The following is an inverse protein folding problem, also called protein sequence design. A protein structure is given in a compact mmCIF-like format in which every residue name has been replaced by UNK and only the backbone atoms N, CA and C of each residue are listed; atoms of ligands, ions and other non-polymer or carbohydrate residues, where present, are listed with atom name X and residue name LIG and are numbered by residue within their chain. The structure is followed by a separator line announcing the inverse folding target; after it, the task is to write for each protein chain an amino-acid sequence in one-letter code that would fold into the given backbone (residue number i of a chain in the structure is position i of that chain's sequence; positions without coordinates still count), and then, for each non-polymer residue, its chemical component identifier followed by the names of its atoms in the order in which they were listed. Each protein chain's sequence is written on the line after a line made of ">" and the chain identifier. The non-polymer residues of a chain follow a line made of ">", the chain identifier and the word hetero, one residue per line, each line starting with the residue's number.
data_IF_570614697289
#
_entry.id   IF_570614697289
#
_cell.length_a   1.000
_cell.length_b   1.000
_cell.length_c   1.000
_cell.angle_alpha   90.00
_cell.angle_beta   90.00
_cell.angle_gamma   90.00
#
_symmetry.space_group_name_H-M   'P 1'
#
loop_
_entity.id
_entity.type
_entity.pdbx_description
1 polymer ?
#
# COMPACT_ATOMS: atom_id res chain seq x y z
N UNK A 1 -3.68 32.33 -48.01
CA UNK A 1 -3.70 30.93 -48.56
C UNK A 1 -2.56 30.82 -48.94
N UNK A 2 -1.13 30.18 -48.32
CA UNK A 2 -1.48 28.84 -47.44
C UNK A 2 -1.06 28.67 -46.64
N UNK A 3 -1.31 27.75 -45.15
CA UNK A 3 -1.57 26.79 -44.98
C UNK A 3 -0.62 25.86 -45.49
N UNK A 4 0.52 25.41 -44.90
CA UNK A 4 1.34 24.08 -44.41
C UNK A 4 2.50 24.44 -43.77
N UNK A 5 2.52 24.23 -42.45
CA UNK A 5 3.45 24.13 -41.49
C UNK A 5 3.22 23.63 -40.25
N UNK A 6 2.25 22.48 -39.98
CA UNK A 6 2.38 22.39 -38.56
C UNK A 6 1.80 20.97 -38.20
N UNK A 7 2.84 19.92 -39.36
CA UNK A 7 2.18 18.53 -38.99
C UNK A 7 3.90 17.76 -39.13
N UNK A 8 4.43 18.32 -38.14
CA UNK A 8 5.67 17.79 -37.64
C UNK A 8 6.45 18.15 -36.70
N UNK A 9 5.68 18.31 -35.53
CA UNK A 9 6.03 18.20 -34.01
C UNK A 9 5.66 17.09 -33.32
N UNK A 10 4.90 16.17 -33.55
CA UNK A 10 4.47 14.84 -32.77
C UNK A 10 4.80 13.24 -32.33
N UNK A 11 6.39 13.52 -33.42
CA UNK A 11 6.66 12.08 -33.06
C UNK A 11 8.15 12.31 -32.07
N UNK A 12 8.10 11.22 -31.15
CA UNK A 12 9.22 11.19 -30.38
C UNK A 12 9.17 11.63 -28.84
N UNK A 13 7.82 12.01 -28.40
CA UNK A 13 8.51 11.62 -26.68
C UNK A 13 8.70 10.19 -26.38
N UNK A 14 9.72 9.29 -26.30
CA UNK A 14 9.57 8.19 -25.70
C UNK A 14 8.81 8.25 -24.28
N UNK A 15 8.09 7.51 -23.90
CA UNK A 15 7.30 7.05 -22.77
C UNK A 15 8.64 7.07 -21.19
N UNK A 16 8.11 8.50 -20.62
CA UNK A 16 9.14 8.68 -19.83
C UNK A 16 9.65 7.07 -18.74
N UNK A 17 11.43 6.86 -18.66
CA UNK A 17 11.59 5.45 -18.38
C UNK A 17 10.79 4.82 -17.35
N UNK A 18 10.13 3.92 -17.41
CA UNK A 18 10.11 3.38 -16.83
C UNK A 18 10.70 2.40 -15.97
N UNK A 19 11.10 2.81 -14.50
CA UNK A 19 12.50 2.17 -13.96
C UNK A 19 11.95 0.69 -13.73
N UNK A 20 13.51 -0.01 -13.93
CA UNK A 20 13.03 -1.51 -13.29
C UNK A 20 12.30 -2.21 -12.56
N UNK A 21 11.98 -2.99 -12.70
CA UNK A 21 10.56 -3.48 -12.03
C UNK A 21 11.31 -4.00 -10.27
N UNK A 22 10.55 -3.61 -9.09
CA UNK A 22 10.94 -3.87 -8.41
C UNK A 22 10.61 -5.41 -7.83
N UNK A 23 11.25 -6.46 -7.35
CA UNK A 23 11.17 -7.53 -7.35
C UNK A 23 11.20 -7.81 -5.48
N UNK A 24 10.26 -8.55 -5.21
CA UNK A 24 10.53 -9.21 -3.97
C UNK A 24 11.48 -10.62 -3.73
N UNK A 25 12.47 -10.70 -3.29
CA UNK A 25 12.92 -11.75 -2.76
C UNK A 25 12.21 -12.75 -1.93
N UNK A 26 11.92 -13.70 -2.39
CA UNK A 26 10.78 -15.00 -1.70
C UNK A 26 9.18 -14.73 -2.37
N UNK A 27 9.06 -13.58 -2.82
CA UNK A 27 8.10 -13.81 -3.34
C UNK A 27 6.36 -12.67 -2.40
N UNK A 28 6.81 -13.23 -1.25
CA UNK A 28 5.52 -13.12 -0.14
C UNK A 28 6.74 -12.18 0.72
N UNK A 29 6.11 -11.37 1.10
CA UNK A 29 6.53 -10.36 2.31
C UNK A 29 5.61 -10.10 3.44
N UNK A 30 5.63 -9.13 4.51
CA UNK A 30 4.58 -8.85 5.33
C UNK A 30 5.17 -7.65 6.14
N UNK A 31 3.81 -6.87 6.83
CA UNK A 31 4.40 -5.81 7.04
C UNK A 31 3.02 -5.55 8.95
N UNK A 32 3.77 -4.25 9.48
CA UNK A 32 3.01 -4.44 10.94
C UNK A 32 2.43 -3.05 10.77
N UNK A 33 0.91 -3.43 11.48
CA UNK A 33 0.17 -2.30 11.42
C UNK A 33 0.39 -1.47 12.63
N UNK A 34 0.38 -0.33 11.80
CA UNK A 34 1.51 1.44 12.36
C UNK A 34 0.66 2.42 12.12
N UNK A 35 -0.77 2.47 11.88
CA UNK A 35 -1.93 3.75 12.30
C UNK A 35 -1.60 4.34 13.43
N UNK A 36 -1.84 5.67 13.32
CA UNK A 36 -1.96 6.76 14.36
C UNK A 36 -2.70 7.03 14.53
N UNK A 37 -4.31 7.18 13.54
CA UNK A 37 -5.21 7.87 13.64
C UNK A 37 -5.98 8.53 14.77
N UNK A 38 -6.88 9.91 14.49
CA UNK A 38 -7.77 10.19 15.11
C UNK A 38 -8.34 9.65 14.83
N UNK A 39 -9.73 8.84 15.68
CA UNK A 39 -10.37 8.04 15.51
C UNK A 39 -12.02 9.07 15.37
N UNK A 40 -13.24 8.31 15.35
CA UNK A 40 -14.53 9.09 15.01
C UNK A 40 -15.10 9.80 16.71
N UNK A 41 -13.75 9.00 17.67
CA UNK A 41 -14.24 9.69 19.18
C UNK A 41 -13.11 10.69 19.63
N UNK A 42 -12.27 11.22 18.64
CA UNK A 42 -11.54 12.15 18.93
C UNK A 42 -10.03 11.05 19.97
N UNK A 43 -10.24 9.94 19.85
CA UNK A 43 -8.91 9.35 20.43
C UNK A 43 -7.67 8.88 19.39
N UNK A 44 -6.69 9.45 19.90
CA UNK A 44 -5.50 9.18 19.15
C UNK A 44 -4.94 7.90 19.36
N UNK A 45 -5.47 6.93 17.99
CA UNK A 45 -4.68 5.26 18.40
C UNK A 45 -2.92 5.55 18.04
N UNK A 46 -2.69 4.07 18.53
CA UNK A 46 -1.09 3.84 18.23
C UNK A 46 -0.78 2.82 18.32
N UNK A 47 -1.51 2.03 17.31
CA UNK A 47 -1.57 0.34 16.78
C UNK A 47 -0.17 -0.29 17.24
N UNK A 48 0.94 0.36 16.79
CA UNK A 48 2.42 -0.27 16.95
C UNK A 48 2.40 -0.41 18.65
N UNK A 49 1.86 0.37 19.60
CA UNK A 49 1.90 0.92 20.76
C UNK A 49 1.00 -0.18 21.52
N UNK A 50 0.07 -0.40 20.86
CA UNK A 50 -1.09 -1.66 21.29
C UNK A 50 -1.20 -2.63 20.76
N UNK A 51 -0.07 -2.93 19.91
CA UNK A 51 0.24 -4.42 19.93
C UNK A 51 1.48 -4.79 20.34
N UNK A 52 2.41 -3.63 21.25
CA UNK A 52 3.99 -3.59 22.05
C UNK A 52 4.51 -4.17 21.00
N UNK A 53 4.50 -3.76 19.63
CA UNK A 53 5.47 -3.94 18.24
C UNK A 53 7.02 -3.06 18.36
N UNK A 54 6.85 -2.12 18.98
CA UNK A 54 7.87 -1.01 19.65
C UNK A 54 8.52 -1.91 20.67
N UNK A 55 8.39 -2.56 21.61
CA UNK A 55 8.96 -3.43 22.45
C UNK A 55 9.54 -4.43 22.48
N UNK A 56 8.80 -4.91 21.37
CA UNK A 56 9.00 -6.14 20.75
C UNK A 56 9.62 -6.71 19.40
N UNK A 57 9.85 -5.67 18.79
CA UNK A 57 10.61 -4.99 17.65
C UNK A 57 11.45 -6.12 17.09
N UNK A 58 12.12 -6.77 17.86
CA UNK A 58 13.06 -7.70 17.60
C UNK A 58 12.95 -8.74 17.40
N UNK A 59 12.14 -9.50 18.23
CA UNK A 59 11.69 -10.56 18.50
C UNK A 59 10.60 -10.46 17.41
N UNK A 60 9.67 -9.70 16.91
CA UNK A 60 8.87 -9.20 15.52
C UNK A 60 9.41 -9.85 14.66
N UNK A 61 10.73 -9.06 14.38
CA UNK A 61 11.49 -8.71 13.27
C UNK A 61 11.99 -10.83 13.07
N UNK A 62 12.39 -10.94 13.90
CA UNK A 62 13.34 -12.62 14.08
C UNK A 62 12.39 -13.53 13.51
N UNK A 63 10.84 -13.24 14.05
CA UNK A 63 9.53 -14.37 13.84
C UNK A 63 9.57 -14.25 12.11
N UNK A 64 9.34 -13.21 11.50
CA UNK A 64 9.11 -12.69 10.62
C UNK A 64 10.21 -13.69 9.35
N UNK A 65 11.78 -13.06 10.12
CA UNK A 65 12.50 -14.14 9.05
C UNK A 65 12.59 -15.18 9.90
N UNK A 66 12.25 -16.19 10.35
CA UNK A 66 12.21 -17.33 10.32
C UNK A 66 10.65 -18.18 9.80
N UNK A 67 9.56 -16.84 8.96
CA UNK A 67 8.83 -17.77 8.17
C UNK A 67 10.01 -17.51 6.54
N UNK A 68 10.87 -16.69 6.57
CA UNK A 68 11.69 -16.21 5.61
C UNK A 68 11.12 -15.19 4.97
N UNK A 69 10.34 -14.78 5.36
CA UNK A 69 10.16 -12.72 5.06
C UNK A 69 11.33 -12.02 5.33
N UNK A 70 11.91 -11.48 4.11
CA UNK A 70 13.07 -10.37 4.29
C UNK A 70 13.12 -9.02 3.95
N UNK A 71 11.39 -9.11 3.23
CA UNK A 71 11.25 -7.70 3.18
C UNK A 71 10.08 -7.15 3.96
N UNK A 72 10.24 -6.28 4.81
CA UNK A 72 8.87 -5.75 5.02
C UNK A 72 8.37 -4.02 5.26
N UNK A 73 7.24 -4.17 5.06
CA UNK A 73 6.35 -2.97 4.90
C UNK A 73 6.66 -2.41 6.53
N UNK A 74 7.12 -1.47 7.23
CA UNK A 74 7.36 -0.96 8.61
C UNK A 74 6.89 0.89 8.49
N UNK A 75 5.99 0.99 9.66
CA UNK A 75 5.48 2.39 9.09
C UNK A 75 6.55 3.17 10.30
N UNK A 76 6.62 4.51 9.96
CA UNK A 76 6.94 5.65 10.61
C UNK A 76 5.87 6.65 11.44
N UNK A 77 5.37 6.48 12.62
CA UNK A 77 4.14 7.17 12.85
C UNK A 77 4.85 9.36 12.86
N UNK A 78 4.40 9.24 11.70
CA UNK A 78 4.73 10.40 11.52
C UNK A 78 4.63 12.11 12.83
N UNK A 79 3.38 11.97 13.41
CA UNK A 79 2.50 12.76 14.43
C UNK A 79 3.44 12.37 15.66
N UNK A 80 4.36 11.20 15.44
CA UNK A 80 4.89 11.00 17.23
C UNK A 80 6.83 11.34 16.78
N UNK A 81 7.04 11.69 15.27
CA UNK A 81 8.57 11.91 15.17
C UNK A 81 8.42 13.43 15.19
N UNK A 82 7.58 13.96 14.51
CA UNK A 82 7.34 15.75 13.77
C UNK A 82 7.01 16.58 15.12
N UNK A 83 8.02 17.30 15.97
CA UNK A 83 8.00 17.60 16.90
C UNK A 83 7.92 19.35 15.79
N UNK A 84 6.75 19.68 15.85
CA UNK A 84 6.52 21.15 15.35
C UNK A 84 7.47 21.53 14.39
N UNK A 85 8.16 20.83 13.52
CA UNK A 85 9.60 21.28 13.25
C UNK A 85 10.49 20.69 12.95
N UNK A 86 10.57 19.76 14.52
CA UNK A 86 11.88 19.14 14.37
C UNK A 86 12.18 17.17 14.35
N UNK A 87 12.53 16.74 13.36
CA UNK A 87 12.41 15.31 13.10
C UNK A 87 13.25 14.52 14.05
N UNK A 88 12.57 13.61 15.19
CA UNK A 88 13.04 12.81 15.68
C UNK A 88 13.15 11.27 14.94
N UNK A 89 14.76 11.54 14.80
CA UNK A 89 15.24 9.92 14.38
C UNK A 89 15.00 8.78 14.55
N UNK A 90 15.07 8.85 16.36
CA UNK A 90 15.17 7.89 17.13
C UNK A 90 14.29 7.04 16.72
N UNK A 91 12.93 6.31 16.58
CA UNK A 91 12.05 5.27 15.93
C UNK A 91 12.98 4.79 14.40
N UNK A 92 13.28 5.77 13.92
CA UNK A 92 13.62 4.92 12.45
C UNK A 92 14.71 4.48 12.61
N UNK A 93 15.40 4.64 13.26
CA UNK A 93 16.75 4.12 13.75
C UNK A 93 16.54 2.84 14.27
N UNK A 94 15.53 2.46 15.42
CA UNK A 94 15.45 1.75 16.38
C UNK A 94 14.92 0.25 14.81
N UNK A 95 14.03 0.83 14.39
CA UNK A 95 13.56 0.11 13.02
C UNK A 95 14.38 -0.57 12.58
N UNK A 96 15.40 0.48 11.54
CA UNK A 96 16.51 0.06 10.73
C UNK A 96 17.63 -0.52 11.39
N UNK A 97 18.06 -0.88 12.54
CA UNK A 97 19.12 -1.37 13.22
C UNK A 97 18.40 -2.84 13.70
N UNK A 98 17.42 -2.92 13.71
CA UNK A 98 16.52 -4.05 13.87
C UNK A 98 16.49 -4.69 12.45
N UNK A 99 15.88 -4.61 11.36
CA UNK A 99 16.04 -4.99 10.29
C UNK A 99 17.50 -5.27 9.70
N UNK A 100 18.49 -4.57 9.62
CA UNK A 100 20.36 -5.19 9.32
C UNK A 100 20.26 -6.09 10.24
N UNK A 101 19.82 -5.77 11.64
CA UNK A 101 20.24 -7.53 12.65
C UNK A 101 19.27 -8.57 11.92
N UNK A 102 18.86 -8.63 11.30
CA UNK A 102 17.94 -9.92 10.72
C UNK A 102 17.92 -9.98 9.17
N UNK A 103 19.01 -9.01 8.68
CA UNK A 103 19.11 -9.05 7.39
C UNK A 103 18.02 -9.13 6.25
N UNK A 104 16.92 -8.12 6.91
CA UNK A 104 15.86 -7.49 6.19
C UNK A 104 15.52 -6.42 5.79
N UNK A 105 14.78 -6.05 4.69
CA UNK A 105 14.82 -4.55 3.97
C UNK A 105 13.23 -3.92 4.24
N UNK A 106 13.05 -2.99 4.27
CA UNK A 106 12.02 -2.06 4.27
C UNK A 106 11.63 -0.90 2.96
N UNK A 107 10.26 -1.80 3.40
CA UNK A 107 9.36 -0.19 2.56
C UNK A 107 8.91 0.21 3.63
N UNK A 108 9.50 2.01 3.57
CA UNK A 108 9.03 2.52 4.99
C UNK A 108 7.55 3.22 4.30
N UNK A 109 6.92 3.03 5.15
CA UNK A 109 5.48 3.76 5.13
C UNK A 109 5.82 4.87 5.78
N UNK A 110 5.41 5.86 4.89
CA UNK A 110 5.62 7.88 5.59
C UNK A 110 4.52 8.39 6.15
N UNK A 111 3.07 8.07 5.85
CA UNK A 111 2.17 8.23 6.62
C UNK A 111 1.03 8.22 6.45
N UNK A 112 0.45 7.10 7.59
CA UNK A 112 -0.31 5.70 7.77
C UNK A 112 -1.11 6.40 9.29
N UNK A 113 -2.44 7.15 8.14
CA UNK A 113 -3.76 7.87 8.72
C UNK A 113 -3.23 9.09 10.08
N UNK A 114 -2.11 9.18 10.50
CA UNK A 114 -1.79 9.89 11.97
C UNK A 114 -0.91 10.84 10.99
N UNK A 115 -0.63 12.37 11.50
CA UNK A 115 0.03 13.68 11.33
C UNK A 115 -0.54 14.50 12.20
N UNK A 116 0.65 15.43 12.82
CA UNK A 116 0.77 16.18 13.73
C UNK A 116 -0.61 17.21 14.47
N UNK A 117 -0.27 17.19 15.15
CA UNK A 117 -2.29 17.56 15.79
C UNK A 117 -2.27 19.10 14.89
N UNK A 118 -0.93 20.32 15.18
CA UNK A 118 -0.49 21.61 15.07
C UNK A 118 -0.64 21.74 13.37
N UNK A 119 -1.07 20.51 12.29
CA UNK A 119 -1.38 20.50 11.13
C UNK A 119 -2.77 19.90 10.40
N UNK A 120 -2.97 20.81 9.22
CA UNK A 120 -4.35 20.69 8.61
C UNK A 120 -3.75 20.48 7.10
N UNK A 121 -4.28 19.09 7.28
CA UNK A 121 -4.39 18.36 5.35
C UNK A 121 -4.96 19.20 4.28
N UNK A 122 -5.99 20.16 4.99
CA UNK A 122 -6.29 21.22 3.27
C UNK A 122 -5.25 22.46 2.83
N UNK A 123 -4.82 22.17 4.09
CA UNK A 123 -3.18 23.51 3.68
C UNK A 123 -2.28 23.51 3.14
N UNK A 124 -1.65 24.02 2.59
CA UNK A 124 -0.20 23.71 1.62
C UNK A 124 1.18 23.80 2.54
N UNK A 125 0.88 24.21 3.91
CA UNK A 125 2.00 23.86 4.96
C UNK A 125 1.82 22.77 5.40
N UNK A 126 0.84 21.27 5.53
CA UNK A 126 1.03 20.24 5.56
C UNK A 126 1.84 19.67 4.52
N UNK A 127 1.49 19.72 3.17
CA UNK A 127 2.24 19.33 1.84
C UNK A 127 3.97 19.61 2.34
N UNK A 128 4.00 21.12 2.88
CA UNK A 128 5.72 21.78 2.77
C UNK A 128 6.62 20.50 4.54
N UNK A 129 5.20 20.71 4.94
CA UNK A 129 5.89 19.87 6.04
C UNK A 129 6.34 18.59 6.27
N UNK A 130 5.68 18.19 5.47
CA UNK A 130 5.37 16.57 5.15
C UNK A 130 6.87 16.34 3.83
N UNK A 131 6.88 17.04 3.34
CA UNK A 131 8.07 16.88 2.60
C UNK A 131 9.36 17.31 3.17
N UNK A 132 9.86 17.83 3.68
CA UNK A 132 10.55 18.36 4.98
C UNK A 132 11.09 17.66 5.97
N UNK A 133 9.64 16.78 6.49
CA UNK A 133 9.66 15.59 7.41
C UNK A 133 10.54 13.67 5.79
N UNK A 134 10.17 13.85 5.19
CA UNK A 134 10.00 12.77 3.94
C UNK A 134 11.37 12.86 3.63
N UNK A 135 12.03 14.14 3.08
CA UNK A 135 13.46 13.94 2.84
C UNK A 135 13.88 14.15 4.15
N UNK A 136 14.13 14.47 5.43
CA UNK A 136 14.93 14.49 6.44
C UNK A 136 14.96 12.47 6.57
N UNK A 137 14.19 11.80 6.37
CA UNK A 137 14.23 10.58 6.96
C UNK A 137 14.77 9.87 5.92
N UNK A 138 14.67 10.59 4.12
CA UNK A 138 15.47 9.67 3.51
C UNK A 138 17.03 10.27 3.22
N UNK A 139 16.99 11.45 3.76
CA UNK A 139 18.60 11.57 3.79
C UNK A 139 19.48 10.65 4.89
N UNK A 140 18.63 10.15 5.79
CA UNK A 140 18.83 9.55 6.91
C UNK A 140 18.94 7.88 6.43
N UNK A 141 18.49 7.54 5.76
CA UNK A 141 18.38 5.70 5.04
C UNK A 141 19.17 5.59 4.13
N UNK A 142 19.56 6.46 3.09
CA UNK A 142 20.05 6.69 1.45
C UNK A 142 21.58 6.02 1.91
N UNK A 143 21.36 4.88 0.92
CA UNK A 143 22.69 4.27 0.63
C UNK A 143 22.79 2.94 2.36
N UNK A 144 21.70 2.41 2.64
CA UNK A 144 21.95 1.71 4.13
C UNK A 144 21.96 0.16 3.76
N UNK A 145 21.38 0.22 2.56
CA UNK A 145 21.19 -1.79 2.49
C UNK A 145 21.10 -1.67 0.76
N UNK A 146 21.26 -0.76 0.12
CA UNK A 146 21.61 -0.83 -1.45
C UNK A 146 21.08 0.41 -1.99
N UNK A 147 20.96 0.25 -4.04
CA UNK A 147 20.64 1.15 -4.70
C UNK A 147 19.46 1.65 -4.04
N UNK A 148 18.99 2.85 -3.77
CA UNK A 148 17.78 3.72 -3.36
C UNK A 148 16.88 3.06 -2.32
N UNK A 149 16.34 4.11 -1.22
CA UNK A 149 15.51 3.13 -0.44
C UNK A 149 13.79 2.82 -0.98
N UNK A 150 13.16 2.41 -0.22
CA UNK A 150 11.37 1.63 -1.01
C UNK A 150 10.62 2.52 0.18
N UNK A 151 9.70 3.08 -0.50
CA UNK A 151 9.28 4.07 0.28
C UNK A 151 7.27 3.76 0.01
N UNK A 152 6.04 4.04 1.27
CA UNK A 152 4.95 4.22 0.07
C UNK A 152 4.61 5.59 1.24
N UNK A 153 4.81 6.71 -0.05
CA UNK A 153 4.72 7.94 0.42
C UNK A 153 3.21 8.77 1.45
N UNK A 154 2.27 7.66 1.13
CA UNK A 154 0.86 7.68 2.28
C UNK A 154 -0.02 6.79 1.43
N UNK A 155 -0.33 5.92 2.87
CA UNK A 155 -1.11 5.15 2.79
C UNK A 155 -2.54 5.43 2.86
N UNK A 156 -3.44 4.65 1.53
CA UNK A 156 -4.42 4.65 0.83
C UNK A 156 -4.96 6.22 1.04
N UNK A 157 -4.59 6.43 0.27
CA UNK A 157 -4.96 8.09 -0.24
C UNK A 157 -6.69 8.33 -0.76
N UNK A 158 -7.04 7.14 -1.16
CA UNK A 158 -8.90 7.44 -1.59
C UNK A 158 -9.41 6.65 -0.13
N UNK A 159 -9.06 5.67 0.81
CA UNK A 159 -9.86 5.80 1.89
C UNK A 159 -9.92 6.43 2.94
N UNK A 160 -8.37 7.39 3.39
CA UNK A 160 -8.43 8.42 3.96
C UNK A 160 -8.94 9.65 3.62
N UNK A 161 -9.31 9.77 2.07
CA UNK A 161 -9.81 11.31 2.00
C UNK A 161 -11.67 10.70 2.41
N UNK A 162 -11.89 9.30 1.94
CA UNK A 162 -13.05 8.74 2.34
C UNK A 162 -13.65 9.13 3.52
N UNK A 163 -12.68 8.12 4.71
CA UNK A 163 -12.66 8.31 6.00
C UNK A 163 -13.16 9.77 6.83
N UNK A 164 -11.95 10.37 6.19
CA UNK A 164 -11.66 11.75 6.74
C UNK A 164 -12.04 12.99 6.71
N UNK A 165 -12.29 12.88 5.21
CA UNK A 165 -13.32 14.07 4.20
C UNK A 165 -14.73 14.02 4.11
N UNK A 166 -14.96 12.73 3.44
CA UNK A 166 -16.26 12.69 3.61
C UNK A 166 -17.28 12.44 4.72
N UNK A 167 -17.44 11.14 5.48
CA UNK A 167 -17.59 10.54 5.96
C UNK A 167 -17.13 11.03 7.99
N UNK A 168 -16.22 11.58 7.87
CA UNK A 168 -15.58 12.62 9.15
C UNK A 168 -15.61 11.26 10.23
N UNK A 169 -15.26 10.07 9.67
CA UNK A 169 -14.76 9.34 10.52
C UNK A 169 -13.04 9.54 11.49
N UNK A 170 -12.30 9.76 10.90
CA UNK A 170 -10.74 10.37 11.10
C UNK A 170 -10.56 11.89 11.09
N UNK A 171 -10.13 12.42 11.79
CA UNK A 171 -9.52 13.57 11.50
C UNK A 171 -9.03 14.27 10.19
N UNK A 172 -9.26 15.20 9.92
CA UNK A 172 -9.86 16.16 10.03
C UNK A 172 -11.59 16.31 10.82
N UNK A 173 -12.32 15.17 9.77
CA UNK A 173 -13.41 14.90 10.66
C UNK A 173 -14.62 15.93 9.21
N UNK A 174 -13.72 16.06 8.03
CA UNK A 174 -14.53 16.73 6.95
C UNK A 174 -15.58 15.96 6.69
N UNK A 175 -16.79 16.03 6.30
CA UNK A 175 -18.10 15.85 5.29
C UNK A 175 -17.82 16.44 4.30
N UNK A 176 -18.79 15.73 3.19
CA UNK A 176 -18.20 16.10 1.60
C UNK A 176 -17.30 16.81 0.78
N UNK A 177 -16.23 16.64 1.94
CA UNK A 177 -14.92 17.29 1.35
C UNK A 177 -13.98 16.47 0.81
N UNK A 178 -14.19 14.76 0.97
CA UNK A 178 -13.86 13.71 0.52
C UNK A 178 -13.07 14.31 -0.55
N UNK A 179 -13.51 14.44 -2.16
CA UNK A 179 -12.43 14.55 -3.08
C UNK A 179 -11.85 15.92 -3.12
N UNK A 180 -11.83 16.80 -2.44
CA UNK A 180 -10.78 17.99 -1.95
C UNK A 180 -9.73 17.22 -1.31
N UNK A 181 -9.81 16.62 -0.03
CA UNK A 181 -8.87 15.91 0.86
C UNK A 181 -8.14 14.96 -0.50
N UNK A 182 -8.67 14.00 -0.87
CA UNK A 182 -7.82 13.48 -2.26
C UNK A 182 -7.24 14.39 -2.89
N UNK A 183 -7.66 15.44 -3.58
CA UNK A 183 -6.28 15.80 -4.22
C UNK A 183 -5.02 17.01 -3.58
N UNK A 184 -5.53 16.90 -2.51
CA UNK A 184 -4.38 17.56 -1.34
C UNK A 184 -3.56 16.46 -0.75
N UNK A 185 -4.03 15.06 -0.24
CA UNK A 185 -3.20 13.82 -0.07
C UNK A 185 -2.78 13.88 -1.55
N UNK A 186 -2.91 13.72 -2.95
CA UNK A 186 -2.25 13.19 -3.89
C UNK A 186 -0.79 14.49 -4.09
N UNK A 187 -1.67 16.14 -3.52
CA UNK A 187 -0.20 16.75 -3.81
C UNK A 187 1.01 16.54 -2.89
N UNK A 188 0.17 16.23 -1.92
CA UNK A 188 1.42 15.95 -0.68
C UNK A 188 2.36 15.11 -0.54
N UNK A 189 1.66 13.98 -1.42
CA UNK A 189 2.53 13.02 -2.17
C UNK A 189 3.46 12.66 -3.09
N UNK A 190 3.32 13.87 -3.75
CA UNK A 190 3.79 14.00 -5.46
C UNK A 190 4.92 15.07 -4.21
N UNK A 191 4.85 15.99 -3.66
CA UNK A 191 6.11 16.96 -3.20
C UNK A 191 6.82 16.31 -2.62
N UNK A 192 6.33 15.11 -1.64
CA UNK A 192 7.23 14.31 -0.34
C UNK A 192 8.14 13.29 -1.39
N UNK A 193 7.39 12.64 -2.66
CA UNK A 193 8.84 12.21 -3.51
C UNK A 193 9.36 12.90 -4.27
N UNK A 194 9.09 14.14 -4.49
CA UNK A 194 9.98 15.14 -5.37
C UNK A 194 11.31 15.36 -4.22
N UNK A 195 10.93 15.82 -2.87
CA UNK A 195 11.95 15.94 -1.72
C UNK A 195 12.79 14.67 -1.45
N UNK A 196 12.15 13.33 -1.53
CA UNK A 196 12.99 12.35 -1.35
C UNK A 196 13.71 11.98 -2.30
N UNK A 197 13.55 12.00 -3.80
CA UNK A 197 13.98 11.87 -4.74
C UNK A 197 15.35 13.53 -5.12
N UNK A 198 15.03 14.10 -4.27
CA UNK A 198 16.53 15.09 -4.33
C UNK A 198 17.16 15.03 -3.44
N UNK A 199 17.21 13.52 -2.49
CA UNK A 199 18.54 13.34 -1.61
C UNK A 199 18.79 11.57 -2.01
N UNK A 200 17.73 10.87 -2.49
CA UNK A 200 17.85 10.03 -3.11
C UNK A 200 17.44 9.83 -4.03
N UNK A 201 18.11 10.15 -5.26
CA UNK A 201 17.70 9.82 -6.72
C UNK A 201 17.09 8.07 -7.01
N UNK A 202 17.44 7.35 -6.17
CA UNK A 202 17.57 5.93 -6.70
C UNK A 202 16.06 5.32 -6.11
N UNK A 203 15.86 6.05 -4.71
CA UNK A 203 14.46 6.30 -4.39
C UNK A 203 13.64 5.32 -5.18
N UNK A 204 12.67 4.62 -4.81
CA UNK A 204 11.56 3.96 -5.18
C UNK A 204 10.24 4.21 -4.48
N UNK A 205 8.90 4.39 -5.24
CA UNK A 205 7.86 4.53 -4.20
C UNK A 205 6.46 3.26 -4.77
N UNK A 206 6.61 2.86 -3.68
CA UNK A 206 5.21 2.03 -3.63
C UNK A 206 3.84 2.60 -3.24
N UNK A 207 3.26 3.26 -4.35
CA UNK A 207 1.92 4.06 -4.39
C UNK A 207 0.72 2.90 -3.52
N UNK A 208 0.04 2.95 -2.73
CA UNK A 208 -0.81 1.64 -2.08
C UNK A 208 -2.15 3.09 -1.89
N UNK A 209 -2.88 2.32 -1.95
CA UNK A 209 -4.09 2.45 -2.42
C UNK A 209 -5.20 1.37 -2.40
N UNK A 210 -6.42 0.88 -2.01
CA UNK A 210 -7.62 -0.32 -2.07
C UNK A 210 -7.72 -0.39 -3.73
N UNK A 211 -7.72 -2.29 -3.77
CA UNK A 211 -8.39 -2.59 -5.12
C UNK A 211 -10.02 -2.64 -4.22
N UNK A 212 -11.17 -1.95 -5.08
CA UNK A 212 -12.40 -2.70 -4.93
C UNK A 212 -13.55 -3.08 -5.80
N UNK A 213 -14.61 -3.52 -5.24
CA UNK A 213 -15.99 -3.86 -6.30
C UNK A 213 -17.21 -3.50 -5.40
N UNK A 214 -17.59 -2.51 -6.32
CA UNK A 214 -18.97 -1.82 -5.70
C UNK A 214 -20.07 -2.71 -6.85
N UNK A 215 -21.33 -3.59 -6.30
CA UNK A 215 -22.29 -3.80 -6.64
C UNK A 215 -23.49 -3.63 -6.24
N UNK A 216 -24.59 -3.31 -7.10
CA UNK A 216 -25.55 -2.92 -6.43
C UNK A 216 -26.27 -3.97 -5.82
N UNK A 217 -26.86 -3.54 -4.97
CA UNK A 217 -27.98 -4.44 -3.99
C UNK A 217 -28.57 -5.79 -5.22
N UNK A 218 -29.07 -6.46 -4.53
CA UNK A 218 -30.22 -7.76 -5.37
C UNK A 218 -31.57 -7.51 -6.11
N UNK A 219 -31.67 -6.33 -4.77
CA UNK A 219 -33.26 -5.90 -5.24
C UNK A 219 -33.10 -4.44 -5.63
N UNK A 220 -32.10 -4.17 -6.16
CA UNK A 220 -32.10 -2.65 -6.55
C UNK A 220 -30.96 -2.68 -7.76
N UNK A 221 -31.47 -3.51 -8.81
CA UNK A 221 -29.84 -3.58 -10.28
C UNK A 221 -29.99 -1.99 -11.09
N UNK A 222 -31.38 -1.21 -10.57
CA UNK A 222 -30.99 -0.03 -11.50
C UNK A 222 -29.55 0.72 -10.74
N UNK A 223 -29.31 0.64 -9.79
CA UNK A 223 -27.78 0.81 -9.19
C UNK A 223 -26.75 0.29 -10.02
N UNK A 224 -26.76 -0.48 -10.81
CA UNK A 224 -25.58 -1.02 -11.58
C UNK A 224 -24.32 0.14 -11.92
N UNK A 225 -25.24 0.93 -12.97
CA UNK A 225 -24.20 2.01 -13.46
C UNK A 225 -23.87 2.91 -12.60
N UNK A 226 -24.08 3.24 -11.22
CA UNK A 226 -23.96 4.17 -10.12
C UNK A 226 -22.60 3.36 -9.57
N UNK A 227 -23.00 2.18 -8.87
CA UNK A 227 -21.63 1.14 -8.37
C UNK A 227 -20.52 1.10 -9.41
N UNK A 228 -20.52 1.12 -10.72
CA UNK A 228 -19.57 0.65 -11.42
C UNK A 228 -19.05 2.61 -11.40
N UNK A 229 -19.38 3.60 -11.34
CA UNK A 229 -19.05 4.78 -11.31
C UNK A 229 -18.39 5.14 -9.65
N UNK A 230 -18.84 4.30 -9.01
CA UNK A 230 -17.92 4.53 -7.62
C UNK A 230 -17.20 3.66 -7.72
N UNK A 231 -16.94 2.40 -8.24
CA UNK A 231 -15.92 1.58 -8.13
C UNK A 231 -14.87 2.05 -8.85
N UNK A 232 -15.18 2.98 -10.04
CA UNK A 232 -13.96 3.83 -10.72
C UNK A 232 -13.63 5.00 -9.92
N UNK A 233 -13.62 5.36 -8.63
CA UNK A 233 -13.13 6.54 -8.03
C UNK A 233 -11.98 5.90 -7.52
N UNK A 234 -11.60 4.48 -7.19
CA UNK A 234 -10.41 3.46 -6.87
C UNK A 234 -8.99 4.13 -7.41
N UNK A 235 -9.86 4.87 -8.84
CA UNK A 235 -8.47 5.04 -9.73
C UNK A 235 -7.67 6.17 -9.87
N UNK A 236 -8.39 7.36 -9.26
CA UNK A 236 -8.38 8.53 -8.87
C UNK A 236 -6.91 9.08 -8.49
N UNK A 237 -6.26 8.36 -6.97
CA UNK A 237 -5.00 8.63 -6.80
C UNK A 237 -3.94 8.31 -7.47
N UNK A 238 -4.08 6.92 -7.74
CA UNK A 238 -3.14 6.90 -9.11
C UNK A 238 -2.90 7.23 -10.34
N UNK A 239 -3.67 7.60 -10.83
CA UNK A 239 -4.29 8.76 -12.14
C UNK A 239 -3.48 10.02 -11.44
N UNK A 240 -3.81 10.50 -10.12
CA UNK A 240 -3.43 11.67 -10.10
C UNK A 240 -1.68 11.88 -10.00
N UNK A 241 -1.25 10.74 -9.30
CA UNK A 241 0.23 10.78 -9.19
C UNK A 241 1.04 10.25 -10.52
N UNK A 242 0.77 9.38 -11.07
CA UNK A 242 0.49 9.07 -12.51
C UNK A 242 0.84 10.43 -13.30
N UNK A 243 0.33 11.34 -13.33
CA UNK A 243 0.09 12.87 -14.31
C UNK A 243 -1.10 12.46 -15.41
N UNK A 244 -2.17 11.45 -14.99
CA UNK A 244 -3.31 10.87 -15.75
C UNK A 244 -4.46 11.49 -15.26
N UNK A 245 -4.45 13.14 -15.81
CA UNK A 245 -5.35 14.00 -15.45
C UNK A 245 -4.83 14.41 -14.44
N UNK A 246 -5.76 15.68 -13.84
CA UNK A 246 -5.28 16.49 -12.66
C UNK A 246 -3.36 17.39 -12.86
N UNK A 247 -3.54 17.65 -14.44
CA UNK A 247 -2.06 18.32 -14.51
C UNK A 247 -1.24 19.10 -13.56
N UNK A 248 -2.52 20.53 -12.78
CA UNK A 248 -1.61 21.12 -11.91
C UNK A 248 -1.19 20.57 -10.27
N UNK A 249 -1.86 19.26 -10.32
CA UNK A 249 -0.97 18.21 -9.20
C UNK A 249 0.88 18.27 -9.32
N UNK A 250 1.08 17.67 -10.22
CA UNK A 250 2.27 17.97 -10.86
C UNK A 250 2.58 16.69 -11.02
N UNK A 251 1.92 15.46 -11.24
CA UNK A 251 1.90 13.93 -11.01
C UNK A 251 2.76 13.86 -12.57
N UNK A 252 3.42 12.22 -12.13
CA UNK A 252 4.57 12.25 -13.64
C UNK A 252 4.19 10.20 -13.37
N UNK A 253 4.50 10.13 -14.68
CA UNK A 253 4.42 8.45 -15.10
C UNK A 253 5.62 7.61 -13.84
N UNK A 254 6.74 8.67 -13.85
CA UNK A 254 8.19 7.98 -12.88
C UNK A 254 7.61 7.41 -11.51
N UNK A 255 6.47 8.81 -11.17
CA UNK A 255 6.37 8.30 -9.56
C UNK A 255 5.70 7.07 -9.50
N UNK A 256 5.05 6.31 -10.23
CA UNK A 256 4.41 5.18 -10.12
C UNK A 256 5.50 4.18 -10.23
N UNK A 257 6.49 4.43 -9.68
CA UNK A 257 7.65 3.30 -9.92
C UNK A 257 6.85 1.39 -9.36
N UNK A 258 5.96 1.20 -8.20
CA UNK A 258 5.44 0.18 -8.30
C UNK A 258 3.58 0.78 -7.99
N UNK A 259 2.64 0.05 -8.69
CA UNK A 259 1.24 0.03 -7.88
C UNK A 259 1.08 -0.74 -6.75
N UNK A 260 1.44 -0.07 -5.54
CA UNK A 260 0.69 -0.87 -4.75
C UNK A 260 -0.66 -1.36 -4.10
N UNK A 261 -1.67 -2.36 -4.18
CA UNK A 261 -2.46 -2.50 -4.10
C UNK A 261 -2.89 -3.21 -2.56
N UNK A 262 -3.57 -2.41 -2.00
CA UNK A 262 -4.69 -3.23 -0.59
C UNK A 262 -5.61 -4.11 -1.12
N UNK A 263 -5.88 -5.35 -0.94
CA UNK A 263 -6.96 -6.31 -0.60
C UNK A 263 -7.20 -6.83 0.35
N UNK A 264 -8.74 -6.96 0.62
CA UNK A 264 -8.94 -7.22 2.00
C UNK A 264 -10.35 -8.03 1.40
N UNK A 265 -11.30 -8.95 2.28
CA UNK A 265 -12.39 -9.21 1.99
C UNK A 265 -13.29 -8.81 2.15
N UNK A 266 -13.27 -7.74 2.85
CA UNK A 266 -14.02 -5.96 2.75
C UNK A 266 -13.75 -5.03 1.62
N UNK A 267 -13.22 -5.41 0.47
CA UNK A 267 -12.76 -4.89 -0.40
C UNK A 267 -13.76 -5.16 -1.42
N UNK A 268 -14.62 -5.86 -1.29
CA UNK A 268 -16.02 -5.95 -2.53
C UNK A 268 -17.81 -6.17 -1.54
N UNK A 269 -17.93 -5.27 -2.26
CA UNK A 269 -19.54 -4.46 -0.85
C UNK A 269 -21.11 -4.14 -1.98
N UNK A 270 -22.09 -4.12 -1.61
CA UNK A 270 -23.27 -3.54 -1.98
C UNK A 270 -23.02 -1.70 -1.11
N UNK A 271 -22.76 -1.46 -3.17
CA UNK A 271 -23.41 0.27 -3.27
C UNK A 271 -24.46 0.70 -2.21
N UNK A 272 -24.50 1.97 -1.40
CA UNK A 272 -25.40 2.65 -0.79
C UNK A 272 -26.09 1.63 0.64
N UNK A 273 -26.30 0.45 0.40
CA UNK A 273 -26.72 0.04 1.63
C UNK A 273 -25.05 -0.74 2.75
N UNK A 274 -24.26 -0.37 1.99
CA UNK A 274 -23.03 -1.08 2.62
C UNK A 274 -23.09 -2.38 3.17
N UNK A 275 -22.17 -3.24 3.39
CA UNK A 275 -21.74 -4.36 4.03
C UNK A 275 -21.05 -4.99 2.95
N UNK A 276 -20.25 -5.96 3.22
CA UNK A 276 -19.10 -6.61 2.39
C UNK A 276 -19.85 -7.92 1.94
N UNK A 277 -19.48 -8.22 0.67
CA UNK A 277 -20.26 -9.66 -0.15
C UNK A 277 -19.68 -10.56 0.78
N UNK A 278 -20.72 -12.06 0.92
CA UNK A 278 -19.88 -13.21 1.92
C UNK A 278 -18.68 -13.42 0.69
N UNK A 279 -17.76 -14.82 1.29
CA UNK A 279 -16.82 -15.43 0.72
C UNK A 279 -17.55 -15.76 -0.69
N UNK A 280 -18.60 -16.32 -0.98
CA UNK A 280 -19.54 -17.39 -1.49
C UNK A 280 -20.31 -16.81 -1.89
N UNK A 281 -20.31 -15.23 -2.35
CA UNK A 281 -21.03 -14.69 -2.93
C UNK A 281 -21.04 -14.69 -4.46
N UNK A 282 -21.77 -15.22 -5.04
CA UNK A 282 -21.48 -15.05 -6.83
C UNK A 282 -21.47 -13.99 -7.43
N UNK A 283 -21.95 -12.84 -6.55
CA UNK A 283 -21.53 -11.47 -7.67
C UNK A 283 -19.97 -10.91 -7.01
N UNK A 284 -19.07 -11.77 -6.37
CA UNK A 284 -17.41 -11.23 -5.88
C UNK A 284 -17.08 -11.49 -7.60
N UNK A 285 -15.85 -10.73 -8.01
CA UNK A 285 -15.09 -10.52 -8.90
C UNK A 285 -13.93 -11.45 -8.51
N UNK A 286 -13.65 -12.67 -8.97
CA UNK A 286 -12.04 -12.90 -9.23
C UNK A 286 -10.86 -12.27 -8.73
N UNK A 287 -9.82 -12.29 -8.14
CA UNK A 287 -9.25 -11.52 -7.33
C UNK A 287 -7.96 -10.91 -9.47
N UNK A 288 -7.69 -12.20 -9.86
CA UNK A 288 -6.70 -11.96 -10.72
C UNK A 288 -7.74 -11.30 -11.89
N UNK A 289 -8.36 -11.00 -12.16
CA UNK A 289 -9.72 -9.99 -13.06
C UNK A 289 -9.68 -8.35 -12.46
N UNK A 290 -9.30 -8.31 -10.87
CA UNK A 290 -9.48 -7.40 -10.77
C UNK A 290 -7.62 -6.64 -10.95
N UNK A 291 -7.07 -7.56 -11.13
CA UNK A 291 -5.59 -7.10 -11.24
C UNK A 291 -5.16 -7.10 -12.63
N UNK A 292 -5.90 -7.53 -13.49
CA UNK A 292 -5.77 -7.68 -14.76
C UNK A 292 -6.41 -6.01 -15.32
N UNK A 293 -7.18 -5.81 -14.29
CA UNK A 293 -7.68 -4.16 -14.89
C UNK A 293 -6.31 -3.40 -14.37
N UNK A 294 -5.83 -3.67 -13.72
CA UNK A 294 -4.62 -2.83 -12.88
C UNK A 294 -4.05 -2.66 -13.87
N UNK A 295 -3.10 -3.66 -14.27
CA UNK A 295 -2.19 -4.16 -15.03
C UNK A 295 -2.70 -3.14 -16.34
N UNK A 296 -4.12 -3.66 -16.89
CA UNK A 296 -4.72 -2.93 -18.28
C UNK A 296 -4.62 -1.25 -18.33
N UNK A 297 -5.12 -1.01 -16.48
CA UNK A 297 -4.88 0.78 -16.80
C UNK A 297 -3.39 0.86 -16.64
N UNK A 298 -2.68 0.50 -16.31
CA UNK A 298 -1.13 1.39 -15.11
C UNK A 298 -0.02 0.30 -16.44
N UNK A 299 0.30 0.59 -17.77
CA UNK A 299 1.12 -0.82 -18.38
C UNK A 299 2.12 -0.51 -17.94
N UNK A 300 3.28 -1.44 -18.12
CA UNK A 300 4.50 -1.68 -17.78
C UNK A 300 4.81 -1.41 -16.10
N UNK A 301 4.19 -1.11 -15.36
CA UNK A 301 4.09 -0.86 -14.13
C UNK A 301 4.13 -2.46 -13.34
N UNK A 302 4.44 -2.39 -12.42
CA UNK A 302 4.58 -3.65 -11.84
C UNK A 302 4.06 -3.54 -10.47
N UNK A 303 3.27 -4.21 -10.20
CA UNK A 303 1.75 -4.56 -9.02
C UNK A 303 2.25 -5.69 -7.65
N UNK A 304 2.57 -4.44 -6.39
CA UNK A 304 2.75 -5.06 -5.58
C UNK A 304 0.89 -5.01 -4.65
N UNK A 305 0.86 -6.87 -4.02
CA UNK A 305 -0.22 -6.56 -3.71
C UNK A 305 0.51 -6.46 -1.42
N UNK A 306 0.16 -5.32 -1.23
CA UNK A 306 0.77 -4.71 -0.09
C UNK A 306 0.24 -4.02 1.11
N UNK A 307 -1.11 -4.83 1.08
CA UNK A 307 -1.74 -5.56 2.31
C UNK A 307 -3.04 -6.57 2.00
N UNK A 308 -2.83 -7.66 2.35
CA UNK A 308 -3.63 -8.54 2.39
C UNK A 308 -3.99 -9.90 3.53
N UNK A 309 -5.39 -9.46 4.22
CA UNK A 309 -5.18 -10.84 5.64
C UNK A 309 -6.73 -10.98 5.40
N UNK A 310 -6.93 -11.44 6.65
CA UNK A 310 -8.39 -12.02 7.14
C UNK A 310 -8.38 -12.30 8.56
N UNK A 311 -9.47 -12.46 9.17
CA UNK A 311 -10.18 -12.76 10.82
C UNK A 311 -10.12 -14.37 10.91
N UNK A 312 -9.38 -14.89 11.97
CA UNK A 312 -9.94 -16.19 12.85
C UNK A 312 -8.96 -17.03 11.98
N UNK A 313 -10.12 -17.98 11.75
CA UNK A 313 -10.20 -19.42 10.66
C UNK A 313 -9.39 -19.04 9.45
N UNK A 314 -10.38 -17.81 8.99
CA UNK A 314 -10.26 -17.83 7.68
C UNK A 314 -9.02 -17.10 7.11
N UNK A 315 -7.96 -16.90 8.27
CA UNK A 315 -7.16 -16.63 7.44
C UNK A 315 -6.19 -17.47 6.46
N UNK A 316 -6.42 -18.97 7.07
CA UNK A 316 -5.36 -19.82 6.06
C UNK A 316 -6.06 -20.13 5.11
N UNK A 317 -7.64 -20.39 4.50
CA UNK A 317 -8.54 -20.03 3.51
C UNK A 317 -7.98 -18.96 2.40
N UNK A 318 -8.03 -17.79 3.12
CA UNK A 318 -7.58 -16.18 2.39
C UNK A 318 -6.20 -16.44 1.57
N UNK A 319 -4.96 -17.07 2.83
CA UNK A 319 -3.79 -16.76 2.29
C UNK A 319 -3.79 -18.09 0.87
N UNK A 320 -4.63 -18.79 1.21
CA UNK A 320 -4.48 -19.81 0.34
C UNK A 320 -5.09 -19.49 -1.40
N UNK A 321 -6.09 -18.68 -1.25
CA UNK A 321 -6.96 -18.44 -2.44
C UNK A 321 -6.28 -17.18 -2.95
N UNK A 322 -5.91 -15.90 -2.04
CA UNK A 322 -4.78 -14.80 -2.53
C UNK A 322 -3.65 -15.41 -3.40
N UNK A 323 -3.11 -16.81 -3.09
CA UNK A 323 -1.64 -17.14 -3.56
C UNK A 323 -2.24 -17.77 -4.92
N UNK A 324 -3.61 -18.60 -5.10
CA UNK A 324 -3.94 -19.34 -6.38
C UNK A 324 -4.38 -18.09 -7.23
N UNK A 325 -5.03 -16.73 -6.83
CA UNK A 325 -5.40 -15.71 -7.73
C UNK A 325 -4.52 -14.94 -8.34
N UNK A 326 -3.17 -14.91 -7.38
CA UNK A 326 -1.99 -14.20 -7.75
C UNK A 326 -1.18 -14.98 -8.71
N UNK A 327 -1.00 -16.50 -8.27
CA UNK A 327 -0.53 -17.16 -9.33
C UNK A 327 -0.69 -17.27 -10.57
N UNK A 328 -2.55 -17.41 -10.96
CA UNK A 328 -3.16 -17.03 -11.86
C UNK A 328 -2.93 -16.49 -12.71
N UNK A 329 -2.76 -15.00 -12.09
CA UNK A 329 -2.56 -13.78 -12.34
C UNK A 329 -1.09 -13.50 -13.15
N UNK A 330 -0.28 -13.83 -12.77
CA UNK A 330 1.04 -14.09 -12.83
C UNK A 330 1.46 -15.17 -14.50
N UNK A 331 0.64 -16.34 -14.41
CA UNK A 331 0.26 -17.28 -15.35
C UNK A 331 -0.10 -16.62 -16.93
N UNK A 332 -0.83 -15.70 -16.54
CA UNK A 332 -1.53 -15.05 -17.49
C UNK A 332 -0.77 -13.75 -17.97
N UNK A 333 0.26 -13.13 -17.22
CA UNK A 333 1.52 -12.29 -17.76
C UNK A 333 0.77 -11.25 -16.98
N UNK A 334 0.11 -10.70 -15.65
CA UNK A 334 0.31 -9.56 -14.98
C UNK A 334 1.33 -9.62 -14.16
N UNK A 335 2.22 -8.59 -14.12
CA UNK A 335 3.28 -8.18 -13.45
C UNK A 335 3.13 -8.27 -11.95
N UNK A 336 3.10 -9.06 -11.48
CA UNK A 336 2.50 -9.09 -10.42
C UNK A 336 4.37 -9.41 -9.20
N UNK A 337 4.60 -8.25 -8.22
CA UNK A 337 6.37 -8.90 -8.28
C UNK A 337 6.24 -8.95 -6.52
N UNK A 338 4.80 -9.37 -5.78
CA UNK A 338 5.02 -9.91 -4.58
C UNK A 338 3.60 -9.86 -3.64
N UNK A 339 3.35 -10.22 -2.86
CA UNK A 339 2.33 -10.16 -1.91
C UNK A 339 2.62 -9.96 -0.61
N UNK A 340 1.79 -8.67 0.08
CA UNK A 340 2.20 -8.38 1.63
C UNK A 340 1.17 -9.04 1.99
N UNK A 341 1.55 -9.95 3.41
CA UNK A 341 0.31 -10.42 4.60
C UNK A 341 0.84 -9.15 5.57
N UNK A 342 -0.87 -8.98 5.53
CA UNK A 342 -0.73 -7.34 6.75
C UNK A 342 -2.41 -7.60 7.64
N UNK A 343 -1.99 -7.51 8.98
CA UNK A 343 -0.35 -7.29 9.67
C UNK A 343 0.28 -8.95 9.87
N UNK A 344 1.62 -9.34 10.14
CA UNK A 344 2.00 -9.90 10.69
C UNK A 344 1.42 -10.11 12.08
N UNK A 345 2.00 -9.36 13.08
CA UNK A 345 1.30 -9.73 14.60
C UNK A 345 -0.28 -9.31 14.29
N UNK A 346 -1.05 -9.56 15.59
CA UNK A 346 -2.32 -9.27 15.53
C UNK A 346 -2.78 -8.03 15.75
N UNK A 347 -3.59 -7.29 14.86
CA UNK A 347 -4.39 -5.95 15.26
C UNK A 347 -5.69 -5.97 16.21
N UNK A 348 -5.83 -4.54 16.92
CA UNK A 348 -6.85 -4.50 17.37
C UNK A 348 -7.74 -3.78 16.92
N UNK A 349 -9.45 -3.67 16.65
CA UNK A 349 -10.29 -3.42 15.33
C UNK A 349 -10.15 -1.40 16.21
N UNK A 350 -10.22 -0.43 14.64
CA UNK A 350 -9.82 0.55 15.06
C UNK A 350 -10.88 1.57 16.12
N UNK A 351 -12.06 1.04 16.44
CA UNK A 351 -12.69 1.63 16.99
C UNK A 351 -13.25 0.76 18.37
N UNK A 352 -13.23 -0.49 18.29
CA UNK A 352 -14.29 -0.79 19.68
C UNK A 352 -12.91 -2.14 19.99
N UNK A 353 -11.87 -1.89 19.80
CA UNK A 353 -10.14 -2.25 20.31
C UNK A 353 -10.56 -3.85 20.49
N UNK A 354 -11.51 -4.49 19.97
CA UNK A 354 -10.91 -6.30 20.28
C UNK A 354 -9.99 -6.54 19.66
N UNK A 355 -9.52 -7.77 19.85
CA UNK A 355 -8.50 -8.57 18.36
C UNK A 355 -9.16 -9.00 17.87
N UNK A 356 -8.02 -8.76 16.40
CA UNK A 356 -9.11 -9.21 15.40
C UNK A 356 -8.65 -10.59 14.81
N UNK A 357 -7.66 -11.29 15.48
CA UNK A 357 -7.49 -12.56 14.73
C UNK A 357 -6.57 -12.36 13.38
N UNK A 358 -6.36 -11.60 12.44
CA UNK A 358 -5.95 -10.64 11.60
C UNK A 358 -4.21 -11.46 11.08
N UNK A 359 -3.23 -11.75 12.34
CA UNK A 359 -2.10 -11.79 12.66
C UNK A 359 -1.42 -12.68 12.37
N UNK A 360 -0.44 -13.43 11.67
CA UNK A 360 0.40 -14.53 12.16
C UNK A 360 0.86 -14.95 13.44
N UNK A 361 1.03 -14.13 14.25
CA UNK A 361 1.04 -14.33 15.85
C UNK A 361 -0.34 -13.91 16.40
N UNK A 362 -1.32 -14.30 17.27
CA UNK A 362 -2.12 -13.75 18.10
C UNK A 362 -1.42 -13.37 19.51
N UNK A 363 -2.82 -12.72 20.03
CA UNK A 363 -1.70 -11.88 21.03
C UNK A 363 -2.49 -12.67 22.26
N UNK A 364 -1.31 -12.85 23.30
CA UNK A 364 -1.52 -13.89 24.61
C UNK A 364 -1.50 -12.35 25.72
N UNK A 365 -1.79 -12.06 26.84
CA UNK A 365 -1.70 -10.82 27.52
C UNK A 365 -1.02 -11.76 28.65
N UNK A 366 -0.35 -11.41 29.21
CA UNK A 366 0.50 -12.04 30.50
C UNK A 366 1.28 -10.95 31.45
N UNK A 367 1.11 -10.56 32.52
CA UNK A 367 2.17 -9.66 33.63
C UNK A 367 1.38 -8.33 32.61
N UNK A 368 0.98 -8.10 31.81
CA UNK A 368 0.99 -6.57 30.90
C UNK A 368 1.69 -6.41 29.95
N UNK A 369 2.33 -7.50 29.67
CA UNK A 369 2.97 -7.70 28.22
C UNK A 369 2.29 -8.58 27.47
N UNK A 370 2.42 -8.20 26.20
CA UNK A 370 1.64 -9.04 24.87
C UNK A 370 2.56 -10.14 23.94
N UNK A 371 2.26 -11.11 24.75
CA UNK A 371 3.09 -12.51 24.00
C UNK A 371 2.80 -12.51 22.61
N UNK A 372 3.58 -12.87 21.88
CA UNK A 372 3.20 -13.68 20.33
C UNK A 372 2.90 -15.12 20.62
N UNK A 373 1.69 -15.66 20.05
CA UNK A 373 1.32 -16.80 20.02
C UNK A 373 1.35 -17.00 18.28
N UNK A 374 2.12 -18.09 18.03
CA UNK A 374 2.15 -18.87 16.77
C UNK A 374 0.60 -19.13 16.20
N UNK A 375 -0.11 -18.35 15.39
CA UNK A 375 -1.54 -19.15 14.73
C UNK A 375 -0.59 -20.21 13.84
N UNK A 376 -0.04 -20.98 14.55
CA UNK A 376 0.70 -22.20 13.81
C UNK A 376 -0.06 -23.01 11.99
N UNK A 377 -1.08 -22.80 11.94
CA UNK A 377 -1.97 -23.34 10.37
C UNK A 377 -1.83 -22.34 9.43
N UNK A 378 -1.46 -20.62 10.00
CA UNK A 378 -1.52 -19.99 8.72
C UNK A 378 0.40 -19.90 8.67
N UNK A 379 1.39 -20.05 9.33
CA UNK A 379 2.26 -20.81 9.37
C UNK A 379 3.11 -21.82 8.40
N UNK A 380 2.15 -22.51 8.38
CA UNK A 380 2.59 -23.83 7.77
C UNK A 380 1.67 -23.80 6.56
N UNK A 381 0.84 -22.82 6.01
CA UNK A 381 -0.33 -22.74 4.86
C UNK A 381 1.10 -21.71 4.23
N UNK A 382 1.35 -20.44 5.02
CA UNK A 382 2.65 -19.77 4.12
C UNK A 382 4.00 -20.82 3.55
N UNK A 383 4.79 -21.28 4.61
CA UNK A 383 5.67 -22.58 4.09
C UNK A 383 5.09 -23.01 3.10
N UNK A 384 3.97 -24.13 2.81
CA UNK A 384 3.69 -24.88 1.68
C UNK A 384 3.82 -23.57 0.16
N UNK A 385 3.44 -22.55 0.05
CA UNK A 385 2.98 -21.37 -0.98
C UNK A 385 4.11 -20.88 -1.48
N UNK A 386 5.06 -20.63 -0.18
CA UNK A 386 6.61 -20.33 -0.72
C UNK A 386 7.55 -21.56 -1.22
N UNK A 387 7.89 -22.73 -1.37
CA UNK A 387 8.03 -23.77 -1.57
C UNK A 387 7.53 -23.88 -2.97
N UNK A 388 5.97 -23.94 -3.14
CA UNK A 388 5.34 -24.16 -4.61
C UNK A 388 6.25 -22.54 -5.34
N UNK A 389 6.31 -21.91 -4.75
CA UNK A 389 6.82 -20.65 -5.74
C UNK A 389 8.23 -20.71 -5.56
N UNK A 390 8.80 -21.27 -5.10
CA UNK A 390 10.73 -22.10 -5.67
C UNK A 390 10.34 -22.73 -6.78
N UNK A 391 9.78 -23.83 -6.48
CA UNK A 391 9.65 -24.76 -7.71
C UNK A 391 9.38 -23.60 -8.88
N UNK A 392 8.07 -22.90 -9.27
CA UNK A 392 7.82 -22.50 -10.38
C UNK A 392 8.50 -21.42 -10.54
N UNK A 393 9.81 -20.58 -9.59
CA UNK A 393 11.07 -19.68 -10.17
C UNK A 393 12.03 -20.49 -11.30
N UNK A 394 12.40 -21.64 -10.80
CA UNK A 394 13.26 -22.60 -11.48
C UNK A 394 12.82 -23.06 -12.96
N UNK A 395 11.05 -22.79 -13.10
CA UNK A 395 11.04 -23.18 -14.54
C UNK A 395 10.46 -21.87 -15.35
N UNK A 396 10.57 -20.78 -14.55
CA UNK A 396 10.24 -19.17 -15.28
C UNK A 396 11.84 -18.72 -15.64
N UNK A 397 11.65 -18.38 -17.27
CA UNK A 397 12.35 -17.78 -17.83
C UNK A 397 11.60 -16.78 -18.10
N UNK A 398 12.19 -15.59 -16.99
CA UNK A 398 11.15 -14.25 -17.61
C UNK A 398 11.82 -14.37 -19.10
N UNK A 399 11.33 -13.55 -20.21
CA UNK A 399 11.60 -13.30 -21.49
C UNK A 399 12.45 -12.04 -21.51
N UNK A 400 13.84 -12.25 -21.88
CA UNK A 400 14.67 -11.21 -21.75
C UNK A 400 13.90 -9.98 -22.83
N UNK A 401 13.76 -8.57 -21.90
CA UNK A 401 13.97 -7.50 -22.78
C UNK A 401 12.26 -7.41 -23.67
N UNK A 402 11.43 -6.90 -22.99
CA UNK A 402 10.19 -6.47 -23.81
C UNK A 402 10.78 -5.09 -24.67
N UNK A 403 11.48 -5.15 -24.91
CA UNK A 403 12.14 -3.86 -25.81
C UNK A 403 12.30 -4.41 -26.99
N UNK A 404 11.32 -4.80 -27.98
CA UNK A 404 11.42 -4.87 -29.54
C UNK A 404 9.82 -5.61 -30.00
N UNK A 405 8.86 -4.33 -29.85
CA UNK A 405 8.03 -4.67 -30.63
C UNK A 405 8.54 -4.19 -32.32
N UNK A 406 8.83 -4.81 -33.29
CA UNK A 406 9.57 -4.24 -34.79
C UNK A 406 8.23 -3.89 -35.60
N UNK A 407 8.64 -2.95 -35.92
CA UNK A 407 7.50 -2.06 -36.70
C UNK A 407 7.13 -3.62 -38.03
N UNK A 408 5.83 -3.62 -38.29
CA UNK A 408 5.76 -4.19 -39.93
C UNK A 408 5.77 -3.44 -40.83
N UNK A 409 6.03 -3.57 -42.15
CA UNK A 409 6.08 -2.42 -42.94
C UNK A 409 4.71 -2.57 -43.61
#
# INVERSE_FOLDING_TARGET
>A
MDRNDTAARDEERLPPTIRPPITIPGFFFGGYECSTQLDRHGVRRNLVAETQHDRFLDEDLAGARDLGIVVLREGIAWDRVDHGGTIDLAPVRTIRDAALRHGQRIIWDLFHYGYPEDLDPFTEAFAVRFARYASTVARYLVGLDGPGQWYTPINEPSFLAWAAGEVGWFAPYGKERGYELKMKLAKTAIVGMEAIRAVDPEARFVNVDPLCHAVAPGDAPELAAEAAEFTGYQWQSWDMLGGLGWVDLGGRPDFLDVIGVNYYLTGQWEHRRGGHLAFDDPRRRPFREMLGEVATRYPGHPILITETGCWGDLRVPWLKMIAEEVRAAVESGIPIAGVCFYPLVDMTEWHERHWMHFGFWDMEERDGLLWRKPFLPIHEALAAERARTATAKESRHFPPNIGQYGKKA
#
